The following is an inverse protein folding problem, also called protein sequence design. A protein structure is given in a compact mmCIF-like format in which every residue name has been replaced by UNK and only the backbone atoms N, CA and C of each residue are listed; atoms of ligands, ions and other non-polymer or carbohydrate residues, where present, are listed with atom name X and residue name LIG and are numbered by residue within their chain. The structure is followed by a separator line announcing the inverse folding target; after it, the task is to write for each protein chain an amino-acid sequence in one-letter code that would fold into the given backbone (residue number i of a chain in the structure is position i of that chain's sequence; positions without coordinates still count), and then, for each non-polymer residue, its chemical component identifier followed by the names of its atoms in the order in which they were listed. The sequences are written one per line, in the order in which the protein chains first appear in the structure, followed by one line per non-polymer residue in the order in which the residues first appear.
data_IF_393912063775
#
_entry.id   IF_393912063775
#
_cell.length_a   1.000
_cell.length_b   1.000
_cell.length_c   1.000
_cell.angle_alpha   90.00
_cell.angle_beta   90.00
_cell.angle_gamma   90.00
#
_symmetry.space_group_name_H-M   'P 1'
#
loop_
_entity.id
_entity.type
_entity.pdbx_description
1 polymer ?
#
# COMPACT_ATOMS: atom_id res chain seq x y z
N UNK A 1 -9.19 2.66 64.92
CA UNK A 1 -8.37 1.46 64.08
C UNK A 1 -7.77 2.16 62.65
N UNK A 2 -6.41 2.44 62.32
CA UNK A 2 -6.75 3.32 61.29
C UNK A 2 -6.03 2.37 60.42
N UNK A 3 -5.85 1.91 59.42
CA UNK A 3 -5.64 1.34 58.37
C UNK A 3 -4.37 1.83 57.49
N UNK A 4 -3.27 2.21 57.59
CA UNK A 4 -2.56 2.94 56.59
C UNK A 4 -2.14 2.08 55.76
N UNK A 5 -2.35 2.29 54.45
CA UNK A 5 -2.51 2.31 52.96
C UNK A 5 -0.24 2.53 52.62
N UNK A 6 0.14 1.20 51.97
CA UNK A 6 1.47 1.23 52.00
C UNK A 6 1.22 1.58 50.40
N UNK A 7 1.92 2.58 49.94
CA UNK A 7 2.22 3.42 48.93
C UNK A 7 3.56 2.53 48.32
N UNK A 8 3.36 1.77 47.03
CA UNK A 8 4.82 0.69 46.79
C UNK A 8 5.28 1.66 46.11
N UNK A 9 6.87 2.10 46.14
CA UNK A 9 7.78 3.22 45.46
C UNK A 9 7.77 2.32 43.76
N UNK A 10 7.57 2.91 43.02
CA UNK A 10 7.98 2.54 41.56
C UNK A 10 9.39 2.81 41.39
N UNK A 11 10.17 1.61 41.25
CA UNK A 11 11.76 1.99 41.16
C UNK A 11 11.92 2.34 39.45
N UNK A 12 12.82 3.22 39.70
CA UNK A 12 13.19 4.15 38.47
C UNK A 12 14.04 2.86 37.88
N UNK A 13 13.25 2.60 36.30
CA UNK A 13 13.80 2.31 35.61
C UNK A 13 15.98 2.16 35.50
N UNK A 14 16.63 1.11 35.38
CA UNK A 14 18.24 1.43 35.01
C UNK A 14 17.99 1.56 33.84
N UNK A 15 19.44 1.93 33.81
CA UNK A 15 19.80 2.78 32.47
C UNK A 15 20.14 1.41 31.58
N UNK A 16 20.15 -0.18 31.63
CA UNK A 16 20.21 -0.67 30.85
C UNK A 16 18.87 -1.28 30.15
N UNK A 17 18.06 -1.39 31.45
CA UNK A 17 16.44 -1.39 31.05
C UNK A 17 15.82 -0.50 30.51
N UNK A 18 16.06 0.83 30.52
CA UNK A 18 15.72 1.91 29.20
C UNK A 18 16.78 1.86 27.97
N UNK A 19 17.47 1.38 27.73
CA UNK A 19 18.18 0.39 27.12
C UNK A 19 17.19 -0.35 25.99
N UNK A 20 16.95 -1.44 27.18
CA UNK A 20 16.61 -2.86 26.57
C UNK A 20 15.06 -2.26 25.68
N UNK A 21 14.36 -1.41 26.50
CA UNK A 21 13.04 -0.78 26.14
C UNK A 21 12.85 0.27 25.38
N UNK A 22 14.51 0.48 24.89
CA UNK A 22 14.63 1.73 23.72
C UNK A 22 14.63 1.15 22.27
N UNK A 23 15.82 -0.11 22.77
CA UNK A 23 16.04 -0.85 21.23
C UNK A 23 15.19 -1.61 21.20
N UNK A 24 13.96 -2.07 21.60
CA UNK A 24 12.35 -3.04 21.21
C UNK A 24 11.65 -2.15 20.65
N UNK A 25 11.56 -0.85 21.30
CA UNK A 25 10.54 -0.15 20.64
C UNK A 25 11.09 0.12 19.07
N UNK A 26 12.48 0.43 18.84
CA UNK A 26 13.06 0.85 17.89
C UNK A 26 12.84 -0.58 17.00
N UNK A 27 13.28 -1.63 17.04
CA UNK A 27 12.92 -2.76 16.76
C UNK A 27 11.78 -3.04 16.33
N UNK A 28 10.63 -2.53 16.78
CA UNK A 28 8.90 -2.37 16.88
C UNK A 28 8.54 -1.57 15.72
N UNK A 29 9.11 -0.42 15.66
CA UNK A 29 9.12 0.83 14.68
C UNK A 29 9.51 0.49 13.26
N UNK A 30 10.55 -0.87 12.96
CA UNK A 30 11.15 -1.43 12.30
C UNK A 30 10.58 -2.09 11.38
N UNK A 31 10.19 -2.93 12.25
CA UNK A 31 9.36 -4.50 11.83
C UNK A 31 7.50 -3.42 11.38
N UNK A 32 7.29 -2.18 11.99
CA UNK A 32 5.81 -1.15 11.10
C UNK A 32 5.85 -0.85 10.14
N UNK A 33 7.20 -0.85 9.47
CA UNK A 33 7.87 -0.02 8.65
C UNK A 33 7.86 -1.00 6.85
N UNK A 34 7.23 -2.46 7.42
CA UNK A 34 7.02 -3.01 6.36
C UNK A 34 5.45 -2.91 6.56
N UNK A 35 5.14 -2.26 5.11
CA UNK A 35 3.78 -1.99 4.70
C UNK A 35 3.07 -3.19 4.46
N UNK A 36 2.14 -3.15 5.53
CA UNK A 36 1.02 -4.24 5.48
C UNK A 36 0.38 -4.01 4.06
N UNK A 37 0.56 -5.38 3.53
CA UNK A 37 -0.30 -5.22 2.15
C UNK A 37 -1.55 -5.33 1.79
N UNK A 38 -2.43 -3.72 1.21
CA UNK A 38 -3.48 -3.83 1.64
C UNK A 38 -4.24 -4.96 0.61
N UNK A 39 -5.11 -5.36 1.06
CA UNK A 39 -6.41 -6.16 0.18
C UNK A 39 -7.04 -5.52 -0.66
N UNK A 40 -7.81 -6.18 -1.81
CA UNK A 40 -9.18 -5.53 -2.87
C UNK A 40 -9.90 -4.89 -2.10
N UNK A 41 -10.41 -6.25 -1.37
CA UNK A 41 -11.62 -5.63 -0.42
C UNK A 41 -11.46 -4.32 0.73
N UNK A 42 -10.32 -4.10 1.45
CA UNK A 42 -10.18 -3.18 2.09
C UNK A 42 -9.81 -2.10 1.30
N UNK A 43 -9.98 -1.63 -0.28
CA UNK A 43 -9.46 -0.47 -0.43
C UNK A 43 -11.15 0.27 -0.34
N UNK A 44 -10.88 1.63 0.20
CA UNK A 44 -11.44 2.51 0.10
C UNK A 44 -11.00 3.62 -0.98
N UNK A 45 -12.58 3.92 -1.72
CA UNK A 45 -12.57 5.03 -2.77
C UNK A 45 -12.27 6.70 -1.99
N UNK A 46 -11.16 7.23 -3.11
CA UNK A 46 -10.37 8.34 -3.07
C UNK A 46 -9.25 8.45 -1.60
N UNK A 47 -8.82 6.98 -1.59
CA UNK A 47 -7.81 7.23 -0.75
C UNK A 47 -6.32 6.55 -1.21
N UNK A 48 -5.72 6.97 0.02
CA UNK A 48 -4.00 6.25 -0.30
C UNK A 48 -3.99 4.97 -0.15
N UNK A 49 -3.12 4.38 -1.29
CA UNK A 49 -3.20 2.93 -0.92
C UNK A 49 -1.88 2.48 -0.48
N UNK A 50 -1.04 2.05 0.50
CA UNK A 50 0.34 2.11 1.03
C UNK A 50 1.02 0.91 0.22
N UNK A 51 0.60 -0.32 0.11
CA UNK A 51 0.92 -0.90 -0.90
C UNK A 51 -0.04 -2.16 -1.32
N UNK A 52 -0.11 -2.77 -2.24
CA UNK A 52 -0.93 -3.55 -2.70
C UNK A 52 -0.32 -5.00 -4.37
N UNK A 53 -0.38 -5.79 -3.97
CA UNK A 53 -0.07 -7.17 -5.02
C UNK A 53 -1.58 -7.70 -5.74
N UNK A 54 -1.71 -7.13 -7.51
CA UNK A 54 -2.48 -7.63 -7.57
C UNK A 54 -1.67 -8.59 -8.84
N UNK A 55 -2.55 -9.64 -8.86
CA UNK A 55 -2.59 -10.40 -10.65
C UNK A 55 -3.09 -9.68 -11.34
N UNK A 56 -2.38 -9.42 -12.66
CA UNK A 56 -3.34 -8.49 -13.85
C UNK A 56 -3.71 -9.81 -14.25
N UNK A 57 -4.95 -9.63 -14.69
CA UNK A 57 -5.94 -10.66 -15.53
C UNK A 57 -6.31 -10.17 -17.20
N UNK A 58 -5.67 -8.84 -17.22
CA UNK A 58 -6.44 -8.11 -18.82
C UNK A 58 -5.64 -7.12 -19.00
N UNK A 59 -5.33 -6.38 -20.15
CA UNK A 59 -4.93 -5.13 -20.38
C UNK A 59 -5.57 -4.59 -21.50
N UNK A 60 -6.07 -3.47 -21.86
CA UNK A 60 -7.02 -2.82 -22.53
C UNK A 60 -5.63 -1.79 -23.68
N UNK A 61 -6.45 -1.61 -24.80
CA UNK A 61 -5.47 -0.82 -25.60
C UNK A 61 -4.99 0.92 -25.07
N UNK A 62 -4.06 1.10 -25.19
CA UNK A 62 -3.36 2.41 -24.62
C UNK A 62 -4.16 3.19 -25.46
N UNK A 63 -4.77 4.42 -24.61
CA UNK A 63 -5.14 6.14 -25.12
C UNK A 63 -4.34 7.00 -24.94
N UNK A 64 -4.11 7.99 -25.50
CA UNK A 64 -3.22 9.18 -25.20
C UNK A 64 -4.63 10.08 -24.61
N UNK A 65 -4.51 10.76 -22.85
CA UNK A 65 -4.91 11.38 -22.72
C UNK A 65 -4.42 13.24 -22.34
N UNK A 66 -5.08 14.07 -22.91
CA UNK A 66 -4.70 15.42 -22.73
C UNK A 66 -5.28 16.35 -21.66
N UNK A 67 -5.30 17.01 -20.96
CA UNK A 67 -5.19 18.06 -20.28
C UNK A 67 -4.38 19.42 -19.50
N UNK A 68 -5.43 20.30 -18.93
CA UNK A 68 -4.09 21.28 -18.99
C UNK A 68 -3.08 21.16 -17.58
N UNK A 69 -3.27 19.98 -16.54
CA UNK A 69 -2.39 19.35 -15.99
C UNK A 69 -1.78 18.42 -16.57
N UNK A 70 -2.17 17.36 -17.52
CA UNK A 70 -1.01 16.47 -17.79
C UNK A 70 -1.43 15.90 -19.72
N UNK A 71 -0.34 15.58 -19.93
CA UNK A 71 -0.85 15.03 -20.95
C UNK A 71 0.28 13.69 -21.43
N UNK A 72 -0.39 12.23 -21.43
CA UNK A 72 0.09 11.30 -21.87
C UNK A 72 -1.02 9.95 -21.97
N UNK A 73 -0.05 8.95 -22.15
CA UNK A 73 -0.69 7.01 -22.45
C UNK A 73 -0.97 7.06 -21.42
N UNK A 74 -2.36 6.40 -21.36
CA UNK A 74 -2.79 5.30 -20.12
C UNK A 74 -3.27 4.00 -20.41
N UNK A 75 -3.22 3.22 -20.18
CA UNK A 75 -3.90 1.59 -20.57
C UNK A 75 -4.65 1.61 -19.13
N UNK A 76 -6.20 0.91 -19.44
CA UNK A 76 -6.80 0.69 -19.03
C UNK A 76 -6.55 -0.66 -18.26
N UNK A 77 -6.43 -1.55 -17.20
CA UNK A 77 -6.36 -3.01 -16.95
C UNK A 77 -7.73 -4.01 -15.60
N UNK A 78 -7.25 -4.70 -15.73
CA UNK A 78 -8.42 -5.54 -14.67
C UNK A 78 -7.22 -6.40 -14.04
N UNK A 79 -7.49 -6.92 -12.39
CA UNK A 79 -6.43 -7.60 -11.56
C UNK A 79 -7.52 -7.77 -10.86
N UNK A 80 -6.54 -8.49 -10.24
CA UNK A 80 -7.61 -9.41 -8.68
C UNK A 80 -6.20 -9.78 -7.68
N UNK A 81 -6.98 -10.08 -6.65
CA UNK A 81 -6.32 -10.67 -5.58
C UNK A 81 -7.38 -11.75 -4.92
N UNK A 82 -6.93 -12.49 -3.63
CA UNK A 82 -7.71 -13.85 -2.78
C UNK A 82 -9.33 -12.96 -2.64
N UNK A 83 -9.32 -11.10 -2.33
CA UNK A 83 -10.36 -11.15 -1.64
C UNK A 83 -11.18 -10.13 -2.92
N UNK A 84 -10.85 -10.18 -3.88
CA UNK A 84 -11.46 -9.34 -4.96
C UNK A 84 -11.24 -9.14 -6.32
N UNK A 85 -11.96 -8.15 -7.08
CA UNK A 85 -11.14 -7.84 -8.35
C UNK A 85 -11.16 -6.23 -8.77
N UNK A 86 -10.44 -5.56 -9.45
CA UNK A 86 -9.97 -4.03 -9.07
C UNK A 86 -9.58 -3.78 -10.99
N UNK A 87 -10.03 -2.38 -10.95
CA UNK A 87 -9.48 -1.89 -12.25
C UNK A 87 -7.89 -1.22 -11.95
N UNK A 88 -6.81 -1.10 -13.00
CA UNK A 88 -6.07 -0.97 -12.73
C UNK A 88 -5.71 0.20 -13.93
N UNK A 89 -5.13 1.61 -13.88
CA UNK A 89 -4.35 2.50 -14.21
C UNK A 89 -3.08 2.06 -14.23
N UNK A 90 -2.82 1.68 -15.95
CA UNK A 90 -1.27 1.96 -16.00
C UNK A 90 -0.69 3.08 -17.04
N UNK A 91 0.36 3.78 -16.76
CA UNK A 91 1.06 4.98 -17.22
C UNK A 91 2.24 4.83 -17.80
N UNK A 92 1.91 5.47 -19.05
CA UNK A 92 3.37 5.77 -19.99
C UNK A 92 3.93 4.19 -19.86
N UNK A 93 5.28 4.15 -19.52
CA UNK A 93 5.87 2.79 -19.30
C UNK A 93 5.54 1.77 -19.21
N UNK A 94 4.75 1.86 -17.40
CA UNK A 94 3.89 0.50 -17.43
C UNK A 94 3.28 0.28 -17.96
N UNK A 95 2.76 0.33 -18.90
CA UNK A 95 2.11 -0.05 -20.07
C UNK A 95 2.74 -0.75 -21.14
N UNK A 96 3.91 -0.88 -21.49
CA UNK A 96 4.61 -1.73 -21.69
C UNK A 96 5.48 -2.58 -21.23
N UNK A 97 5.88 -2.44 -20.00
CA UNK A 97 6.09 -3.06 -18.82
C UNK A 97 5.39 -4.76 -18.20
N UNK A 98 4.31 -4.02 -18.76
CA UNK A 98 3.47 -5.15 -17.50
C UNK A 98 2.42 -5.95 -18.37
N UNK A 99 2.88 -7.25 -18.62
CA UNK A 99 1.67 -8.14 -19.21
C UNK A 99 0.72 -8.70 -18.64
N UNK A 100 -0.30 -9.45 -19.17
CA UNK A 100 -1.35 -10.17 -18.56
C UNK A 100 -0.74 -11.34 -18.13
N UNK A 101 -1.25 -11.71 -17.01
CA UNK A 101 -0.43 -12.83 -16.05
C UNK A 101 0.69 -12.59 -14.81
N UNK A 102 1.36 -11.21 -15.10
CA UNK A 102 2.36 -10.45 -14.18
C UNK A 102 1.24 -10.43 -12.77
N UNK A 103 1.79 -10.33 -11.74
CA UNK A 103 1.47 -9.90 -10.46
C UNK A 103 2.26 -8.56 -10.14
N UNK A 104 1.87 -7.55 -9.96
CA UNK A 104 2.15 -6.25 -9.82
C UNK A 104 2.16 -5.67 -8.91
N UNK A 105 3.15 -5.43 -7.67
CA UNK A 105 3.05 -4.84 -6.81
C UNK A 105 2.90 -2.79 -6.97
N UNK A 106 1.93 -2.35 -6.68
CA UNK A 106 1.97 -0.72 -6.35
C UNK A 106 1.87 -0.18 -5.18
N UNK A 107 3.11 0.43 -5.06
CA UNK A 107 3.34 1.50 -3.37
C UNK A 107 3.27 2.73 -3.66
N UNK A 108 2.30 3.70 -2.08
CA UNK A 108 2.25 4.83 -2.62
C UNK A 108 0.82 5.33 -4.07
N UNK A 109 -0.06 4.05 -4.20
CA UNK A 109 -1.01 3.99 -5.01
C UNK A 109 -1.97 4.66 -4.33
N UNK A 110 -2.95 5.09 -5.44
CA UNK A 110 -4.14 5.81 -5.36
C UNK A 110 -5.65 4.95 -5.63
N UNK A 111 -6.88 5.08 -5.10
CA UNK A 111 -8.17 4.15 -5.47
C UNK A 111 -8.81 5.32 -5.37
N UNK A 112 -9.48 5.46 -7.16
CA UNK A 112 -10.38 6.31 -7.06
C UNK A 112 -11.58 5.47 -7.55
N UNK A 113 -12.98 6.04 -7.64
CA UNK A 113 -14.31 5.44 -8.00
C UNK A 113 -14.24 5.82 -9.70
N UNK A 114 -14.29 4.74 -10.32
CA UNK A 114 -14.56 5.40 -12.15
C UNK A 114 -15.69 4.06 -12.44
N UNK A 115 -16.98 4.64 -13.19
CA UNK A 115 -18.04 4.00 -13.96
C UNK A 115 -18.58 3.56 -12.54
N UNK A 116 -18.66 3.42 -11.19
CA UNK A 116 -19.35 2.33 -9.88
C UNK A 116 -18.10 1.72 -9.58
N UNK A 117 -16.95 1.35 -10.41
CA UNK A 117 -15.82 0.20 -9.82
C UNK A 117 -14.77 1.50 -9.11
N UNK A 118 -14.22 0.02 -8.65
CA UNK A 118 -12.70 0.55 -7.53
C UNK A 118 -11.57 0.72 -8.48
N UNK A 119 -10.63 1.68 -8.96
CA UNK A 119 -9.80 1.67 -9.93
C UNK A 119 -8.18 2.28 -8.87
N UNK A 120 -7.24 1.31 -9.08
CA UNK A 120 -6.01 1.72 -7.93
C UNK A 120 -4.93 2.16 -9.56
N UNK A 121 -4.41 3.21 -9.11
CA UNK A 121 -3.56 3.32 -9.72
C UNK A 121 -2.13 4.00 -8.94
N UNK A 122 -0.93 4.59 -9.60
CA UNK A 122 0.37 4.48 -9.30
C UNK A 122 0.28 5.93 -8.37
N UNK A 123 -0.92 6.73 -8.85
CA UNK A 123 -1.31 8.11 -8.51
C UNK A 123 0.16 8.91 -8.97
N UNK A 124 0.23 10.16 -7.94
CA UNK A 124 1.25 10.97 -8.58
C UNK A 124 2.70 10.53 -7.99
N UNK A 125 3.06 9.86 -6.53
CA UNK A 125 3.85 9.67 -6.43
C UNK A 125 4.34 8.38 -5.82
N UNK A 126 3.47 7.52 -6.52
CA UNK A 126 3.75 5.92 -6.50
C UNK A 126 4.26 5.30 -7.80
N UNK A 127 4.86 3.61 -7.29
CA UNK A 127 5.26 3.30 -8.31
C UNK A 127 4.64 1.93 -8.62
N UNK A 128 4.93 1.16 -9.75
CA UNK A 128 4.69 0.00 -9.96
C UNK A 128 5.70 -0.68 -9.96
N UNK A 129 5.80 -2.22 -9.52
CA UNK A 129 7.00 -3.20 -9.54
C UNK A 129 6.30 -4.45 -10.02
N UNK A 130 6.85 -5.14 -11.23
CA UNK A 130 6.57 -6.56 -11.32
C UNK A 130 7.22 -7.61 -10.34
N UNK A 131 6.78 -8.40 -9.66
CA UNK A 131 7.25 -9.18 -8.81
C UNK A 131 6.98 -10.61 -8.95
N UNK A 132 7.30 -10.86 -10.67
CA UNK A 132 7.25 -12.38 -10.84
C UNK A 132 7.97 -13.55 -9.68
N UNK A 133 7.35 -14.27 -9.05
CA UNK A 133 8.70 -15.17 -8.23
C UNK A 133 9.15 -15.99 -9.33
N UNK A 134 10.11 -16.39 -9.20
CA UNK A 134 10.87 -17.28 -10.18
C UNK A 134 11.46 -18.49 -9.40
#
# INVERSE_FOLDING_TARGET
MESQVRTIPMNRLSRIEKQILKNSKETQKKKSRTRYRTKVCDLEENQPVSNIEILVLRRYPPRLISNRKWTGHVAAACGRDESGVVGLVLWNEQIEAVATGDIVRIENGWCKRRLGERVVSTGRNGRLTIINEL
#
